data_IF_446866203965
#
_entry.id   IF_446866203965
#
_cell.length_a   1.000
_cell.length_b   1.000
_cell.length_c   1.000
_cell.angle_alpha   90.00
_cell.angle_beta   90.00
_cell.angle_gamma   90.00
#
_symmetry.space_group_name_H-M   'P 1'
#
loop_
_entity.id
_entity.type
_entity.pdbx_description
1 polymer ?
#
# COMPACT_ATOMS: atom_id res chain seq x y z
N UNK A 1 10.50 -34.60 0.12
CA UNK A 1 11.63 -33.58 0.34
C UNK A 1 10.98 -32.60 0.76
N UNK A 2 12.15 -32.45 2.03
CA UNK A 2 11.40 -31.23 3.22
C UNK A 2 12.36 -30.17 3.39
N UNK A 3 11.81 -29.07 2.63
CA UNK A 3 12.83 -27.77 2.42
C UNK A 3 13.25 -26.76 4.07
N UNK A 4 14.32 -27.43 4.58
CA UNK A 4 14.66 -26.78 5.25
C UNK A 4 15.67 -25.47 4.91
N UNK A 5 14.78 -24.19 5.19
CA UNK A 5 14.94 -22.86 5.40
C UNK A 5 15.96 -22.23 6.16
N UNK A 6 17.53 -22.10 6.07
CA UNK A 6 17.85 -21.24 6.98
C UNK A 6 17.38 -20.01 7.40
N UNK A 7 17.65 -19.17 8.40
CA UNK A 7 17.30 -18.06 8.97
C UNK A 7 17.89 -16.92 8.49
N UNK A 8 19.09 -17.38 8.02
CA UNK A 8 20.34 -16.13 7.44
C UNK A 8 18.86 -15.74 5.81
N UNK A 9 18.33 -17.15 5.11
CA UNK A 9 17.42 -16.45 4.09
C UNK A 9 16.49 -16.49 4.40
N UNK A 10 15.75 -16.22 5.56
CA UNK A 10 14.39 -15.26 5.76
C UNK A 10 14.17 -13.71 6.00
N UNK A 11 13.65 -13.10 4.73
CA UNK A 11 13.65 -11.83 5.03
C UNK A 11 13.16 -11.41 6.68
N UNK A 12 13.39 -10.90 7.27
CA UNK A 12 13.41 -10.40 9.01
C UNK A 12 12.20 -9.09 8.62
N UNK A 13 11.40 -9.04 8.02
CA UNK A 13 10.41 -8.03 8.70
C UNK A 13 9.45 -7.77 9.85
N UNK A 14 10.35 -6.86 10.34
CA UNK A 14 10.06 -6.60 11.45
C UNK A 14 9.48 -4.94 11.81
N UNK A 15 8.49 -4.41 11.92
CA UNK A 15 8.07 -2.87 11.87
C UNK A 15 8.72 -2.18 12.77
N UNK A 16 8.55 -1.16 13.20
CA UNK A 16 9.23 -0.29 13.82
C UNK A 16 9.29 -0.55 15.39
N UNK A 17 7.87 -1.87 15.86
CA UNK A 17 7.89 -1.71 17.21
C UNK A 17 7.57 -3.38 17.44
N UNK A 18 8.82 -3.96 16.31
CA UNK A 18 8.46 -5.66 16.53
C UNK A 18 7.51 -6.01 16.06
N UNK A 19 6.39 -5.24 15.10
CA UNK A 19 4.94 -5.80 14.88
C UNK A 19 5.74 -7.15 13.54
N UNK A 20 4.70 -8.37 13.37
CA UNK A 20 5.14 -9.16 12.21
C UNK A 20 4.66 -8.70 10.83
N UNK A 21 5.00 -8.77 9.83
CA UNK A 21 5.39 -8.68 8.38
C UNK A 21 3.77 -9.20 8.66
N UNK A 22 3.14 -8.07 7.32
CA UNK A 22 2.03 -9.19 7.02
C UNK A 22 1.57 -9.05 5.40
N UNK A 23 1.17 -10.56 4.62
CA UNK A 23 1.32 -10.58 3.17
C UNK A 23 0.54 -9.06 2.32
N UNK A 24 1.07 -8.51 1.46
CA UNK A 24 0.64 -7.27 0.81
C UNK A 24 -0.96 -7.63 0.70
N UNK A 25 -1.32 -8.85 0.03
CA UNK A 25 -2.47 -9.82 -0.21
C UNK A 25 -3.58 -9.66 0.79
N UNK A 26 -3.15 -9.95 2.14
CA UNK A 26 -3.93 -9.16 3.49
C UNK A 26 -4.36 -7.82 3.37
N UNK A 27 -3.22 -6.95 3.24
CA UNK A 27 -3.83 -5.53 2.88
C UNK A 27 -4.78 -4.96 2.00
N UNK A 28 -6.29 -5.52 2.56
CA UNK A 28 -7.66 -5.10 2.07
C UNK A 28 -8.17 -3.71 2.47
N UNK A 29 -9.31 -3.46 1.88
CA UNK A 29 -9.80 -2.34 2.56
C UNK A 29 -11.52 -3.36 2.75
N UNK A 30 -11.91 -3.19 4.50
CA UNK A 30 -12.77 -3.74 4.74
C UNK A 30 -14.07 -2.88 3.97
N UNK A 31 -15.52 -3.40 3.95
CA UNK A 31 -16.64 -2.88 3.08
C UNK A 31 -16.49 -1.57 4.07
N UNK A 32 -16.80 -1.69 5.58
CA UNK A 32 -17.39 -0.87 6.34
C UNK A 32 -16.32 0.80 6.37
N UNK A 33 -14.86 0.21 6.29
CA UNK A 33 -13.45 1.59 5.86
C UNK A 33 -14.17 1.71 4.32
N UNK A 34 -14.09 1.13 3.52
CA UNK A 34 -14.41 1.66 2.40
C UNK A 34 -15.42 2.96 2.72
N UNK A 35 -17.14 2.18 3.15
CA UNK A 35 -18.02 3.11 3.04
C UNK A 35 -18.02 4.48 3.70
N UNK A 36 -16.91 4.26 5.14
CA UNK A 36 -16.36 5.67 5.68
C UNK A 36 -15.55 6.60 4.75
N UNK A 37 -14.59 6.03 3.97
CA UNK A 37 -13.62 7.17 3.00
C UNK A 37 -14.75 7.68 2.05
N UNK A 38 -15.56 7.03 1.59
CA UNK A 38 -16.88 7.49 0.69
C UNK A 38 -17.11 8.86 1.78
N UNK A 39 -17.57 8.48 2.60
CA UNK A 39 -18.34 9.48 3.23
C UNK A 39 -17.96 11.05 3.74
N UNK A 40 -16.42 10.86 3.89
CA UNK A 40 -15.32 11.65 4.55
C UNK A 40 -14.67 12.62 3.29
N UNK A 41 -15.31 12.46 1.84
CA UNK A 41 -14.79 13.64 1.05
C UNK A 41 -13.52 14.22 1.71
N UNK A 42 -12.65 13.22 1.63
CA UNK A 42 -10.75 14.04 1.97
C UNK A 42 -10.24 13.89 0.32
N UNK A 43 -9.54 14.92 1.02
CA UNK A 43 -8.58 15.23 -0.40
C UNK A 43 -7.09 14.89 -0.14
N UNK A 44 -6.07 14.64 -1.19
CA UNK A 44 -4.53 14.31 -0.83
C UNK A 44 -3.70 15.32 -1.75
N UNK A 45 -2.52 15.78 -1.18
CA UNK A 45 -1.66 15.59 -1.94
C UNK A 45 -0.66 14.54 -2.16
N UNK A 46 -0.61 14.34 -3.65
CA UNK A 46 1.01 13.74 -3.64
C UNK A 46 1.92 13.97 -3.90
N UNK A 47 3.17 13.86 -3.44
CA UNK A 47 5.03 14.67 -3.32
C UNK A 47 5.48 13.50 -3.90
N UNK A 48 6.52 13.75 -4.85
CA UNK A 48 7.37 12.76 -5.48
C UNK A 48 8.56 13.57 -5.28
N UNK A 49 9.75 12.87 -4.49
CA UNK A 49 11.02 13.33 -4.38
C UNK A 49 11.43 13.13 -5.55
N UNK A 50 12.13 12.22 -6.17
CA UNK A 50 12.16 12.39 -7.67
C UNK A 50 10.56 12.23 -8.91
N UNK A 51 10.15 13.05 -9.35
CA UNK A 51 9.02 13.52 -10.48
C UNK A 51 9.85 13.10 -11.66
N UNK A 52 8.90 13.33 -12.86
CA UNK A 52 8.84 13.77 -14.39
C UNK A 52 9.66 13.07 -15.25
N UNK A 53 9.60 11.27 -14.61
CA UNK A 53 9.99 10.13 -15.28
C UNK A 53 8.55 9.35 -15.85
N UNK A 54 8.84 8.48 -16.70
CA UNK A 54 7.34 7.57 -16.72
C UNK A 54 7.47 6.90 -16.16
N UNK A 55 8.02 6.25 -15.42
CA UNK A 55 7.90 5.51 -14.07
C UNK A 55 6.78 6.06 -13.26
N UNK A 56 7.35 7.60 -13.11
CA UNK A 56 6.51 8.32 -11.44
C UNK A 56 5.20 8.24 -12.38
N UNK A 57 4.69 8.85 -13.27
CA UNK A 57 3.26 9.30 -14.04
C UNK A 57 2.74 7.68 -13.52
N UNK A 58 3.31 6.46 -13.99
CA UNK A 58 2.84 5.46 -13.26
C UNK A 58 2.08 5.26 -12.26
N UNK A 59 2.79 5.38 -11.24
CA UNK A 59 3.06 5.49 -9.76
C UNK A 59 1.66 6.38 -9.54
N UNK A 60 1.65 7.38 -10.02
CA UNK A 60 0.53 8.19 -9.70
C UNK A 60 -0.85 8.21 -10.41
N UNK A 61 -0.52 7.98 -11.59
CA UNK A 61 -1.97 7.25 -11.81
C UNK A 61 -2.68 6.30 -11.18
N UNK A 62 -1.63 4.82 -10.71
CA UNK A 62 -1.96 4.53 -10.18
C UNK A 62 -2.60 4.42 -8.64
N UNK A 63 -2.22 5.32 -7.94
CA UNK A 63 -2.07 5.57 -7.03
C UNK A 63 -3.98 6.13 -6.85
N UNK A 64 -3.59 7.68 -8.40
CA UNK A 64 -5.39 8.27 -8.76
C UNK A 64 -6.17 7.49 -8.49
N UNK A 65 -6.19 6.40 -9.63
CA UNK A 65 -7.49 5.68 -9.90
C UNK A 65 -7.54 4.29 -8.65
N UNK A 66 -6.51 4.16 -7.28
CA UNK A 66 -7.34 3.65 -6.60
C UNK A 66 -7.88 4.36 -5.69
N UNK A 67 -7.39 5.80 -5.20
CA UNK A 67 -8.32 6.60 -4.60
C UNK A 67 -9.11 7.18 -5.52
N UNK A 68 -9.53 7.52 -6.35
CA UNK A 68 -11.27 7.35 -7.31
C UNK A 68 -11.96 7.07 -6.94
N UNK A 69 -11.55 5.31 -6.45
CA UNK A 69 -12.68 4.27 -6.29
C UNK A 69 -13.37 4.75 -5.09
N UNK A 70 -12.76 5.79 -3.97
CA UNK A 70 -13.27 5.75 -3.38
C UNK A 70 -13.60 7.33 -2.96
N UNK A 71 -13.90 8.21 -4.28
CA UNK A 71 -14.49 9.61 -4.43
C UNK A 71 -13.06 10.38 -3.67
N UNK A 72 -12.16 9.87 -3.76
CA UNK A 72 -11.09 10.66 -3.15
C UNK A 72 -9.94 11.89 -4.24
N UNK A 73 -9.99 12.89 -4.04
CA UNK A 73 -9.38 13.91 -5.22
C UNK A 73 -8.17 14.12 -4.42
#
# INVERSE_FOLDING_TARGET
>A
MELNIQKSTQVIGKGPFGEKTISPEELTISKEEAEKLKLGNYKVGISFHYGGTAWARLYENGIRNTLDKYGIS
#
